data_IF_772035521620
#
_entry.id   IF_772035521620
#
_cell.length_a   1.000
_cell.length_b   1.000
_cell.length_c   1.000
_cell.angle_alpha   90.00
_cell.angle_beta   90.00
_cell.angle_gamma   90.00
#
_symmetry.space_group_name_H-M   'P 1'
#
loop_
_entity.id
_entity.type
_entity.pdbx_description
1 polymer ?
#
# COMPACT_ATOMS: atom_id res chain seq x y z
N UNK A 1 -4.43 -9.60 -0.20
CA UNK A 1 -3.43 -8.58 0.57
C UNK A 1 -4.01 -8.67 1.67
N UNK A 2 -2.88 -8.96 2.68
CA UNK A 2 -3.42 -9.20 4.19
C UNK A 2 -2.66 -8.12 4.77
N UNK A 3 -2.97 -7.13 5.92
CA UNK A 3 -2.65 -6.53 6.21
C UNK A 3 -2.55 -6.38 7.65
N UNK A 4 -1.66 -5.88 8.77
CA UNK A 4 -1.28 -5.69 9.83
C UNK A 4 -2.70 -4.89 10.81
N UNK A 5 -2.85 -4.12 9.87
CA UNK A 5 -4.09 -3.06 10.28
C UNK A 5 -5.62 -3.00 10.73
N UNK A 6 -5.61 -4.41 10.39
CA UNK A 6 -7.08 -5.59 11.03
C UNK A 6 -7.30 -5.22 12.05
N UNK A 7 -6.44 -4.95 12.89
CA UNK A 7 -6.47 -4.31 14.53
C UNK A 7 -5.86 -3.33 14.69
N UNK A 8 -6.39 -2.40 15.47
CA UNK A 8 -5.40 -1.35 16.34
C UNK A 8 -5.06 -1.64 17.76
N UNK A 9 -3.92 -1.89 18.01
CA UNK A 9 -3.94 -1.62 19.29
C UNK A 9 -3.36 -0.98 20.59
N UNK A 10 -3.62 0.13 21.22
CA UNK A 10 -3.28 0.97 22.03
C UNK A 10 -1.65 0.48 22.52
N UNK A 11 -0.43 1.14 22.68
CA UNK A 11 0.45 0.44 22.55
C UNK A 11 0.59 0.34 24.56
N UNK A 12 0.22 1.14 25.31
CA UNK A 12 0.52 1.10 26.51
C UNK A 12 -0.16 0.55 27.12
N UNK A 13 -1.64 -0.17 26.84
CA UNK A 13 -2.57 -1.03 27.45
C UNK A 13 -2.41 -2.49 26.77
N UNK A 14 -1.79 -2.78 25.90
CA UNK A 14 -1.86 -3.76 24.70
C UNK A 14 -3.21 -4.37 24.69
N UNK A 15 -4.20 -3.15 24.72
CA UNK A 15 -5.40 -3.68 24.03
C UNK A 15 -5.90 -3.21 23.04
N UNK A 16 -6.99 -4.08 22.34
CA UNK A 16 -7.61 -3.54 21.31
C UNK A 16 -8.29 -1.90 21.30
N UNK A 17 -8.01 -1.06 20.30
CA UNK A 17 -8.45 -0.35 20.24
C UNK A 17 -9.32 0.29 19.13
N UNK A 18 -9.12 -0.38 18.04
CA UNK A 18 -10.32 -0.32 17.24
C UNK A 18 -9.61 -2.05 16.15
N UNK A 19 -11.04 -2.11 15.99
CA UNK A 19 -11.21 -3.62 14.89
C UNK A 19 -12.33 -3.56 13.31
N UNK A 20 -11.41 -3.53 12.59
CA UNK A 20 -11.73 -2.96 11.12
C UNK A 20 -12.85 -3.87 10.86
N UNK A 21 -13.60 -3.80 10.17
CA UNK A 21 -14.97 -4.45 9.65
C UNK A 21 -14.88 -5.70 8.79
N UNK A 22 -14.06 -5.42 8.12
CA UNK A 22 -13.33 -6.88 7.84
C UNK A 22 -12.81 -7.92 8.91
N UNK A 23 -11.94 -7.07 9.53
CA UNK A 23 -12.10 -8.01 10.90
C UNK A 23 -12.91 -8.26 11.75
N UNK A 24 -13.58 -7.58 11.77
CA UNK A 24 -15.06 -8.05 12.88
C UNK A 24 -15.88 -9.05 11.85
N UNK A 25 -16.29 -9.49 10.76
CA UNK A 25 -17.07 -10.26 9.99
C UNK A 25 -16.28 -11.72 10.08
N UNK A 26 -14.65 -11.02 10.18
CA UNK A 26 -13.88 -12.81 9.92
C UNK A 26 -14.06 -13.18 12.22
N UNK A 27 -14.18 -11.93 13.08
CA UNK A 27 -14.31 -12.73 14.52
C UNK A 27 -15.92 -13.21 14.77
N UNK A 28 -16.83 -12.57 14.41
CA UNK A 28 -18.08 -12.86 13.89
C UNK A 28 -18.66 -14.08 13.97
N UNK A 29 -17.66 -14.76 12.31
CA UNK A 29 -18.07 -15.84 11.73
C UNK A 29 -17.39 -17.13 12.71
N UNK A 30 -16.28 -17.34 13.26
CA UNK A 30 -15.51 -17.66 14.29
C UNK A 30 -15.83 -17.79 15.49
N UNK A 31 -16.76 -16.91 15.48
CA UNK A 31 -17.36 -16.83 17.34
C UNK A 31 -18.65 -18.11 16.87
N UNK A 32 -19.50 -17.67 15.94
CA UNK A 32 -20.39 -18.59 15.87
C UNK A 32 -20.31 -20.31 15.55
N UNK A 33 -18.83 -20.07 14.67
CA UNK A 33 -17.97 -21.62 14.95
C UNK A 33 -17.66 -22.15 15.89
N UNK A 34 -17.18 -21.66 17.28
CA UNK A 34 -16.76 -21.93 18.29
C UNK A 34 -17.80 -22.04 19.65
N UNK A 35 -18.64 -20.80 19.13
CA UNK A 35 -19.79 -20.64 19.99
C UNK A 35 -19.38 -19.67 21.43
N UNK A 36 -18.61 -18.93 20.87
CA UNK A 36 -17.98 -17.96 21.87
C UNK A 36 -17.33 -16.56 21.48
N UNK A 37 -17.50 -15.48 21.69
CA UNK A 37 -17.03 -14.63 21.27
C UNK A 37 -15.76 -14.22 21.42
N UNK A 38 -15.38 -13.55 20.53
CA UNK A 38 -13.85 -13.57 20.47
C UNK A 38 -13.31 -11.95 20.74
N UNK A 39 -14.58 -10.63 20.55
CA UNK A 39 -14.32 -9.62 20.77
C UNK A 39 -16.09 -8.79 21.10
N UNK A 40 -16.10 -8.39 22.30
CA UNK A 40 -14.72 -7.58 23.41
C UNK A 40 -14.87 -8.74 24.31
N UNK A 41 -13.97 -8.82 24.77
CA UNK A 41 -13.73 -9.66 25.95
C UNK A 41 -12.60 -8.83 27.09
N UNK A 42 -12.78 -9.42 28.56
CA UNK A 42 -12.08 -8.93 29.66
C UNK A 42 -11.26 -8.58 29.99
N UNK A 43 -10.54 -9.70 29.39
CA UNK A 43 -8.78 -9.74 30.18
C UNK A 43 -7.81 -9.57 29.07
N UNK A 44 -7.12 -9.00 28.87
CA UNK A 44 -6.13 -8.67 27.57
C UNK A 44 -4.98 -10.40 27.21
N UNK A 45 -4.99 -11.18 28.25
CA UNK A 45 -5.24 -12.65 27.68
C UNK A 45 -5.88 -13.31 26.40
N UNK A 46 -7.12 -13.00 27.11
CA UNK A 46 -8.57 -13.82 26.18
C UNK A 46 -8.25 -12.79 24.83
N UNK A 47 -8.33 -11.59 25.19
CA UNK A 47 -8.05 -10.35 23.66
C UNK A 47 -6.55 -11.13 22.89
N UNK A 48 -6.26 -11.50 23.33
CA UNK A 48 -4.71 -11.88 22.27
C UNK A 48 -4.79 -12.91 21.70
N UNK A 49 -5.44 -14.09 22.75
CA UNK A 49 -6.10 -15.30 21.97
C UNK A 49 -7.02 -15.42 20.81
N UNK A 50 -8.06 -14.48 21.22
CA UNK A 50 -9.04 -13.57 19.92
C UNK A 50 -8.44 -13.25 19.07
N UNK A 51 -7.35 -12.41 18.94
CA UNK A 51 -6.60 -11.57 17.92
C UNK A 51 -5.88 -13.10 17.43
N UNK A 52 -4.92 -13.57 17.83
CA UNK A 52 -4.68 -15.02 17.60
C UNK A 52 -5.41 -16.18 16.15
N UNK A 53 -6.31 -16.49 16.99
CA UNK A 53 -7.52 -17.23 15.78
C UNK A 53 -7.61 -16.23 14.98
N UNK A 54 -7.86 -15.25 14.83
CA UNK A 54 -8.40 -14.96 13.48
C UNK A 54 -6.85 -14.34 12.93
N UNK A 55 -6.21 -14.10 12.97
CA UNK A 55 -4.63 -13.95 12.42
C UNK A 55 -4.53 -15.98 12.16
N UNK A 56 -4.45 -16.77 13.10
CA UNK A 56 -4.91 -18.12 11.86
C UNK A 56 -5.34 -18.34 11.11
N UNK A 57 -6.56 -17.98 11.19
CA UNK A 57 -7.35 -18.13 10.06
C UNK A 57 -7.14 -17.41 8.86
N UNK A 58 -6.54 -15.87 9.26
CA UNK A 58 -6.07 -15.37 7.88
C UNK A 58 -5.61 -16.06 7.27
N UNK A 59 -3.96 -16.66 7.59
CA UNK A 59 -3.11 -17.38 7.32
C UNK A 59 -3.73 -18.39 6.47
N UNK A 60 -4.16 -19.52 7.14
CA UNK A 60 -5.31 -20.67 6.64
C UNK A 60 -5.82 -19.76 5.27
N UNK A 61 -6.95 -18.95 5.02
CA UNK A 61 -7.56 -18.51 3.99
C UNK A 61 -6.72 -18.11 2.79
N UNK A 62 -5.22 -17.42 3.07
CA UNK A 62 -4.14 -17.33 2.48
C UNK A 62 -3.46 -18.69 1.73
N UNK A 63 -3.31 -19.42 3.05
CA UNK A 63 -2.96 -21.05 2.56
C UNK A 63 -3.79 -21.91 1.52
N UNK A 64 -5.40 -21.76 1.84
CA UNK A 64 -6.24 -22.25 0.96
C UNK A 64 -6.10 -21.69 -0.81
N UNK A 65 -5.77 -20.35 -0.70
CA UNK A 65 -5.61 -20.29 -2.17
C UNK A 65 -4.23 -20.48 -2.51
N UNK A 66 -3.62 -20.08 -2.12
CA UNK A 66 -1.95 -21.24 -2.87
C UNK A 66 -1.91 -22.77 -2.67
N UNK A 67 -2.55 -23.50 -1.79
CA UNK A 67 -2.33 -24.54 -2.53
C UNK A 67 -3.76 -25.58 -3.07
N UNK A 68 -4.93 -24.23 -3.84
CA UNK A 68 -5.78 -24.71 -4.45
C UNK A 68 -6.98 -25.48 -3.65
N UNK A 69 -7.10 -25.35 -2.17
CA UNK A 69 -8.20 -25.98 -1.97
C UNK A 69 -9.25 -25.14 -1.84
N UNK A 70 -10.77 -25.54 -1.29
CA UNK A 70 -11.74 -24.85 -1.21
C UNK A 70 -11.86 -24.00 -0.47
N UNK A 71 -12.02 -23.07 -0.77
CA UNK A 71 -12.83 -21.25 0.04
C UNK A 71 -13.93 -22.06 0.67
N UNK A 72 -14.23 -21.65 2.14
CA UNK A 72 -15.64 -21.44 2.58
C UNK A 72 -15.94 -19.95 1.89
N UNK A 73 -17.49 -19.75 2.38
CA UNK A 73 -18.44 -18.78 2.58
C UNK A 73 -17.68 -16.99 2.93
N UNK A 74 -17.34 -17.37 4.02
CA UNK A 74 -16.42 -15.91 4.24
C UNK A 74 -15.02 -15.66 3.69
N UNK A 75 -14.32 -17.19 3.32
CA UNK A 75 -12.86 -16.69 2.99
C UNK A 75 -13.12 -16.12 1.18
N UNK A 76 -14.27 -16.68 0.77
CA UNK A 76 -15.10 -16.08 -0.43
C UNK A 76 -15.09 -14.65 -0.61
N UNK A 77 -15.68 -14.61 0.35
CA UNK A 77 -16.01 -12.55 0.65
C UNK A 77 -15.15 -11.87 0.84
N UNK A 78 -13.61 -12.29 0.93
CA UNK A 78 -12.75 -11.16 1.54
C UNK A 78 -11.62 -11.64 0.03
N UNK A 79 -11.99 -12.40 -0.81
CA UNK A 79 -10.97 -12.80 -1.79
C UNK A 79 -11.68 -11.56 -2.74
N UNK A 80 -10.73 -10.30 -3.02
CA UNK A 80 -10.63 -9.46 -4.03
C UNK A 80 -10.59 -9.41 -5.49
N UNK A 81 -10.58 -10.41 -5.77
CA UNK A 81 -9.54 -10.89 -7.23
C UNK A 81 -10.33 -11.52 -7.94
N UNK A 82 -10.50 -11.29 -9.16
CA UNK A 82 -11.61 -12.06 -10.30
C UNK A 82 -11.44 -13.16 -10.77
N UNK A 83 -9.93 -13.28 -10.22
CA UNK A 83 -9.28 -14.84 -10.52
C UNK A 83 -8.09 -15.53 -9.65
N UNK A 84 -8.76 -16.57 -9.24
CA UNK A 84 -7.40 -17.65 -8.14
C UNK A 84 -6.32 -18.05 -9.56
N UNK A 85 -5.19 -18.12 -8.64
CA UNK A 85 -4.49 -18.38 -9.68
C UNK A 85 -4.94 -19.91 -10.38
N UNK A 86 -4.28 -20.87 -11.47
CA UNK A 86 -4.74 -22.00 -12.14
C UNK A 86 -4.03 -23.24 -11.20
N UNK A 87 -2.63 -22.93 -11.26
CA UNK A 87 -2.06 -24.01 -10.37
C UNK A 87 -1.76 -23.71 -8.96
N UNK A 88 -1.01 -24.64 -7.95
CA UNK A 88 -1.01 -24.68 -6.49
C UNK A 88 0.79 -23.90 -7.05
N UNK A 89 1.16 -22.93 -5.48
CA UNK A 89 1.91 -22.20 -5.52
C UNK A 89 2.96 -23.40 -5.32
N UNK A 90 4.41 -22.97 -6.02
CA UNK A 90 5.30 -23.69 -5.58
C UNK A 90 6.04 -23.29 -4.38
N UNK A 91 6.17 -21.73 -4.50
CA UNK A 91 7.38 -20.92 -3.90
C UNK A 91 6.26 -19.44 -3.28
N UNK A 92 6.66 -19.18 -2.17
CA UNK A 92 6.55 -17.94 -1.90
C UNK A 92 7.54 -16.71 -1.93
N UNK A 93 7.00 -15.00 -1.88
CA UNK A 93 7.66 -14.39 -1.27
C UNK A 93 6.76 -13.37 -0.68
N UNK A 94 7.18 -13.19 0.35
CA UNK A 94 6.26 -11.93 1.31
C UNK A 94 6.82 -10.69 0.85
N UNK A 95 5.98 -9.63 0.60
CA UNK A 95 6.27 -8.45 0.63
C UNK A 95 5.55 -7.22 1.54
N UNK A 96 5.81 -5.95 1.12
CA UNK A 96 4.89 -5.21 2.56
C UNK A 96 5.61 -5.01 3.90
N UNK A 97 5.22 -4.23 4.74
CA UNK A 97 5.43 -3.73 6.07
C UNK A 97 5.71 -5.44 7.21
N UNK A 98 4.58 -6.54 6.71
CA UNK A 98 4.62 -7.32 7.55
C UNK A 98 5.55 -8.36 7.21
N UNK A 99 5.95 -8.18 5.75
CA UNK A 99 7.00 -9.12 5.51
C UNK A 99 8.46 -9.38 6.12
N UNK A 100 8.85 -7.92 6.42
CA UNK A 100 10.14 -7.48 7.35
C UNK A 100 10.26 -8.31 9.00
N UNK A 101 9.21 -8.50 9.11
CA UNK A 101 9.00 -9.54 10.62
C UNK A 101 8.83 -10.79 10.28
N UNK A 102 8.57 -11.23 9.09
CA UNK A 102 8.79 -12.77 8.41
C UNK A 102 9.97 -12.99 8.13
N UNK A 103 10.73 -13.01 7.68
CA UNK A 103 12.21 -12.70 7.09
C UNK A 103 12.98 -12.52 8.41
N UNK A 104 12.53 -11.62 9.20
CA UNK A 104 13.61 -11.02 10.13
C UNK A 104 12.50 -11.35 12.04
N UNK A 105 12.92 -12.31 12.26
CA UNK A 105 12.42 -12.56 13.43
C UNK A 105 13.30 -12.52 14.77
N UNK A 106 12.69 -12.24 15.66
CA UNK A 106 13.66 -11.70 16.93
C UNK A 106 13.13 -10.11 17.38
N UNK A 107 11.83 -9.64 17.13
CA UNK A 107 11.84 -8.43 17.55
C UNK A 107 11.28 -8.28 18.93
N UNK A 108 11.29 -6.83 19.57
CA UNK A 108 11.67 -6.69 20.93
C UNK A 108 10.05 -6.60 21.79
N UNK A 109 9.11 -6.34 21.02
CA UNK A 109 7.83 -5.69 21.12
C UNK A 109 7.08 -5.96 19.98
N UNK A 110 5.80 -6.91 20.46
CA UNK A 110 4.70 -7.46 19.56
C UNK A 110 3.97 -6.27 19.02
N UNK A 111 3.87 -4.90 19.90
CA UNK A 111 3.01 -4.22 19.57
C UNK A 111 3.80 -2.62 19.50
N UNK A 112 4.92 -2.52 18.30
CA UNK A 112 5.80 -1.52 18.29
C UNK A 112 5.23 -0.37 17.28
N UNK A 113 4.21 -0.90 16.66
CA UNK A 113 3.21 -0.14 15.93
C UNK A 113 1.82 0.13 16.36
N UNK A 114 1.29 -0.05 17.29
CA UNK A 114 0.20 0.01 17.09
C UNK A 114 -0.78 -0.88 16.49
N UNK A 115 -0.05 -1.96 16.06
CA UNK A 115 -0.83 -3.14 15.06
C UNK A 115 -0.68 -4.21 15.84
N UNK A 116 -1.42 -5.27 14.37
CA UNK A 116 -1.20 -6.62 15.19
C UNK A 116 -0.08 -7.82 13.80
N UNK A 117 0.52 -6.63 13.22
CA UNK A 117 1.35 -6.89 12.00
C UNK A 117 2.64 -7.87 12.47
N UNK A 118 3.17 -7.68 13.72
CA UNK A 118 4.59 -8.43 14.35
C UNK A 118 3.40 -10.03 14.29
N UNK A 119 2.21 -9.82 15.05
CA UNK A 119 1.76 -11.30 15.51
C UNK A 119 1.11 -11.88 13.89
N UNK A 120 1.11 -11.22 13.35
CA UNK A 120 0.57 -12.02 11.89
C UNK A 120 1.54 -12.44 11.40
N UNK A 121 2.83 -11.62 10.88
CA UNK A 121 4.15 -12.43 10.63
C UNK A 121 4.24 -13.01 11.33
N UNK A 122 4.70 -14.07 12.49
CA UNK A 122 4.76 -15.00 13.44
C UNK A 122 3.44 -15.98 13.15
N UNK A 123 2.04 -15.69 12.72
CA UNK A 123 1.10 -16.93 12.43
C UNK A 123 1.65 -17.14 10.63
N UNK A 124 1.99 -16.37 10.17
CA UNK A 124 2.79 -16.88 8.70
C UNK A 124 4.14 -17.40 9.22
N UNK A 125 4.98 -17.89 9.66
CA UNK A 125 5.78 -18.37 10.08
C UNK A 125 5.72 -19.60 10.21
N UNK A 126 4.59 -19.93 11.23
CA UNK A 126 3.77 -21.03 11.72
C UNK A 126 3.11 -21.96 10.52
N UNK A 127 2.66 -20.97 9.61
CA UNK A 127 2.12 -21.37 8.74
C UNK A 127 2.70 -22.71 7.42
N UNK A 128 1.42 -23.42 6.98
CA UNK A 128 2.38 -24.76 6.17
C UNK A 128 3.04 -24.25 5.05
N UNK A 129 2.19 -22.60 4.95
CA UNK A 129 2.77 -22.53 3.71
C UNK A 129 4.77 -21.64 3.84
N UNK A 130 4.56 -21.48 4.94
CA UNK A 130 6.16 -21.15 4.88
C UNK A 130 6.87 -22.41 5.29
N UNK A 131 5.87 -23.11 5.95
CA UNK A 131 7.14 -24.46 6.13
C UNK A 131 7.37 -25.14 5.03
N UNK A 132 6.76 -25.78 3.87
CA UNK A 132 6.73 -26.36 2.70
C UNK A 132 6.93 -25.77 1.64
N UNK A 133 6.48 -24.40 1.52
CA UNK A 133 6.80 -24.23 0.21
C UNK A 133 8.06 -23.44 -0.01
N UNK A 134 9.18 -22.98 -0.97
CA UNK A 134 10.38 -22.09 -1.27
C UNK A 134 9.80 -20.95 -0.75
N UNK A 135 10.78 -20.50 0.33
CA UNK A 135 10.26 -19.31 0.20
C UNK A 135 11.56 -18.15 0.01
N UNK A 136 11.59 -17.28 -0.81
CA UNK A 136 12.47 -16.26 -1.27
C UNK A 136 12.01 -15.05 -0.78
N UNK A 137 13.03 -14.44 -0.62
CA UNK A 137 13.24 -13.39 0.41
C UNK A 137 13.50 -12.23 -0.91
N UNK A 138 12.54 -11.33 -0.70
CA UNK A 138 12.58 -10.11 -1.32
C UNK A 138 13.88 -9.29 -1.20
N UNK A 139 14.04 -8.61 -2.51
CA UNK A 139 15.70 -7.43 -1.50
C UNK A 139 14.53 -6.26 -0.82
N UNK A 140 13.43 -5.86 -0.95
CA UNK A 140 12.64 -4.83 -0.55
C UNK A 140 11.30 -5.44 -0.09
N UNK A 141 11.04 -5.24 1.19
CA UNK A 141 9.67 -5.31 1.80
C UNK A 141 8.90 -4.24 2.26
N UNK A 142 9.44 -3.54 2.71
CA UNK A 142 8.85 -1.78 3.18
C UNK A 142 8.24 -1.01 2.13
N UNK A 143 9.03 -0.61 1.48
CA UNK A 143 8.90 -0.15 -0.21
C UNK A 143 8.42 -0.98 -1.62
N UNK A 144 8.03 -1.65 -1.67
CA UNK A 144 7.60 -3.00 -2.54
C UNK A 144 6.62 -2.12 -2.96
N UNK A 145 5.44 -1.67 -2.75
CA UNK A 145 4.70 -1.20 -3.57
C UNK A 145 4.90 0.21 -3.84
N UNK A 146 5.48 0.90 -3.21
CA UNK A 146 5.95 2.26 -4.41
C UNK A 146 7.22 1.81 -4.99
N UNK A 147 8.09 0.68 -5.00
CA UNK A 147 8.37 0.87 -5.71
C UNK A 147 8.23 -0.05 -6.71
N UNK A 148 6.59 -0.73 -7.19
CA UNK A 148 6.10 -1.46 -8.08
C UNK A 148 5.11 -0.19 -8.73
N UNK A 149 4.65 0.65 -7.84
CA UNK A 149 3.82 1.36 -8.25
C UNK A 149 4.81 2.36 -9.34
N UNK A 150 6.56 2.68 -8.79
CA UNK A 150 7.46 3.19 -10.05
C UNK A 150 7.73 2.50 -10.77
N UNK A 151 7.80 1.26 -10.93
CA UNK A 151 8.29 0.35 -11.86
C UNK A 151 7.20 -0.03 -12.91
N UNK A 152 6.23 0.55 -12.70
CA UNK A 152 5.10 0.18 -13.53
C UNK A 152 5.64 1.53 -14.84
N UNK A 153 5.70 0.46 -15.95
CA UNK A 153 6.50 1.15 -17.11
C UNK A 153 4.82 1.44 -18.02
N UNK A 154 4.77 2.90 -17.57
CA UNK A 154 3.55 3.09 -18.64
C UNK A 154 4.18 2.61 -20.00
N UNK A 155 2.91 1.67 -20.15
CA UNK A 155 3.01 1.89 -21.79
C UNK A 155 2.55 2.97 -22.41
N UNK A 156 3.51 3.71 -23.18
CA UNK A 156 2.74 4.89 -23.55
C UNK A 156 2.70 4.52 -25.65
N UNK A 157 1.21 4.85 -25.33
CA UNK A 157 0.81 4.22 -26.74
C UNK A 157 0.67 5.39 -26.91
N UNK A 158 1.07 5.96 -28.20
CA UNK A 158 1.23 7.69 -29.26
C UNK A 158 2.53 7.72 -30.19
N UNK A 159 2.94 8.22 -31.01
CA UNK A 159 3.43 8.51 -32.03
C UNK A 159 4.07 9.66 -31.59
N UNK A 160 3.83 10.47 -30.30
CA UNK A 160 4.62 11.51 -30.00
C UNK A 160 5.45 12.21 -28.79
N UNK A 161 5.39 10.46 -28.12
CA UNK A 161 6.52 10.54 -26.83
C UNK A 161 8.40 10.43 -27.16
N UNK A 162 8.80 11.72 -27.03
CA UNK A 162 10.29 11.70 -27.17
C UNK A 162 10.52 11.86 -25.79
N UNK A 163 11.40 10.83 -25.69
CA UNK A 163 12.25 10.57 -24.45
C UNK A 163 13.75 10.89 -24.42
N UNK A 164 14.30 11.70 -23.56
CA UNK A 164 15.72 11.61 -23.97
C UNK A 164 16.76 10.21 -23.17
N UNK A 165 17.49 9.86 -24.00
CA UNK A 165 18.17 8.59 -23.72
C UNK A 165 19.22 8.59 -22.12
N UNK A 166 18.67 8.76 -21.34
CA UNK A 166 19.18 9.22 -19.90
C UNK A 166 18.34 9.68 -18.99
N UNK A 167 17.18 9.49 -19.17
CA UNK A 167 15.87 10.63 -18.39
C UNK A 167 15.10 9.18 -17.77
N UNK A 168 14.80 7.64 -18.06
CA UNK A 168 14.40 7.00 -17.69
C UNK A 168 15.29 5.70 -17.15
N UNK A 169 14.57 5.19 -15.93
CA UNK A 169 13.74 5.37 -15.40
C UNK A 169 13.97 5.73 -14.18
N UNK A 170 13.12 6.95 -14.05
CA UNK A 170 13.00 7.64 -12.93
C UNK A 170 12.16 6.69 -11.31
N UNK A 171 12.82 7.18 -10.66
CA UNK A 171 12.37 6.67 -9.30
C UNK A 171 12.51 7.40 -7.77
N UNK A 172 11.39 7.36 -7.30
CA UNK A 172 11.28 8.03 -5.91
C UNK A 172 11.21 9.75 -5.85
N UNK A 173 10.25 9.70 -6.97
CA UNK A 173 10.01 11.11 -7.17
C UNK A 173 9.71 11.44 -6.21
N UNK A 174 9.36 12.57 -5.64
CA UNK A 174 8.38 13.14 -4.51
C UNK A 174 7.90 14.08 -5.25
N UNK A 175 6.35 13.56 -4.82
CA UNK A 175 4.61 13.88 -5.82
C UNK A 175 4.62 15.30 -4.68
N UNK A 176 4.19 16.61 -5.37
CA UNK A 176 3.92 17.29 -4.65
C UNK A 176 2.69 17.78 -5.41
N UNK A 177 1.37 18.16 -4.57
CA UNK A 177 -0.03 18.41 -4.36
C UNK A 177 -0.18 19.61 -4.55
N UNK A 178 -1.21 20.27 -5.40
CA UNK A 178 -1.35 21.16 -5.62
C UNK A 178 -2.34 21.98 -4.62
N UNK A 179 -2.61 23.35 -4.49
CA UNK A 179 -3.04 24.41 -3.35
C UNK A 179 -3.41 25.32 -3.93
N UNK A 180 -4.57 25.65 -3.73
CA UNK A 180 -5.55 26.52 -4.54
C UNK A 180 -5.24 27.87 -3.54
N UNK A 181 -5.14 29.06 -4.03
CA UNK A 181 -4.51 30.08 -3.25
C UNK A 181 -6.36 30.70 -3.30
N UNK A 182 -6.12 32.16 -2.39
CA UNK A 182 -7.25 32.85 -2.25
C UNK A 182 -7.49 33.72 -3.47
N UNK A 183 -7.04 33.53 -4.37
CA UNK A 183 -6.83 34.38 -6.02
C UNK A 183 -7.35 33.29 -7.42
N UNK A 184 -7.77 32.20 -6.69
CA UNK A 184 -8.07 30.81 -7.15
C UNK A 184 -7.07 30.36 -8.21
N UNK A 185 -5.47 30.76 -8.24
CA UNK A 185 -4.65 29.93 -8.91
C UNK A 185 -4.07 29.30 -8.23
N UNK A 186 -3.42 28.32 -8.43
CA UNK A 186 -2.90 26.99 -7.71
C UNK A 186 -1.46 27.34 -8.07
N UNK A 187 -1.22 26.70 -6.60
CA UNK A 187 0.62 26.80 -6.19
C UNK A 187 0.80 25.17 -5.84
N UNK A 188 2.10 24.84 -5.75
CA UNK A 188 2.58 23.92 -5.68
C UNK A 188 3.46 23.70 -4.38
N UNK A 189 3.04 23.58 -3.25
CA UNK A 189 3.51 23.68 -1.39
C UNK A 189 4.36 22.47 -1.76
N UNK A 190 5.56 22.61 -1.22
CA UNK A 190 6.24 21.54 -0.64
C UNK A 190 6.12 21.24 0.61
N UNK A 191 5.59 20.11 1.07
CA UNK A 191 5.47 19.90 2.19
C UNK A 191 6.65 20.28 3.22
N UNK A 192 6.19 20.88 3.70
CA UNK A 192 7.23 21.27 5.14
C UNK A 192 7.81 20.16 5.66
N UNK A 193 9.28 20.07 5.18
CA UNK A 193 10.84 19.00 6.01
C UNK A 193 10.92 18.02 4.97
N UNK A 194 9.94 17.31 3.89
CA UNK A 194 10.61 16.43 3.05
C UNK A 194 11.07 16.35 2.40
N UNK A 195 11.90 17.60 1.73
CA UNK A 195 12.74 17.70 0.39
C UNK A 195 14.14 18.58 1.33
N UNK A 196 14.80 17.49 1.77
CA UNK A 196 16.26 18.61 2.08
C UNK A 196 16.87 18.52 0.40
N UNK A 197 17.28 19.85 0.83
CA UNK A 197 18.04 20.24 -0.66
C UNK A 197 19.07 19.51 -0.76
N UNK A 198 19.05 19.01 -2.72
CA UNK A 198 19.95 18.22 -2.59
C UNK A 198 19.74 16.25 -2.72
N UNK A 199 18.36 16.25 -1.97
CA UNK A 199 18.18 14.73 -1.94
C UNK A 199 17.71 14.16 -3.10
N UNK A 200 17.58 15.14 -4.22
CA UNK A 200 16.38 14.65 -5.35
C UNK A 200 16.70 15.86 -6.60
N UNK A 201 16.63 14.81 -7.34
CA UNK A 201 17.23 15.62 -8.95
C UNK A 201 15.84 16.40 -9.26
N UNK A 202 15.27 15.97 -9.21
CA UNK A 202 13.74 16.76 -9.63
C UNK A 202 12.42 15.79 -8.61
N UNK A 203 11.49 17.13 -8.66
CA UNK A 203 9.99 16.57 -8.18
C UNK A 203 8.71 16.42 -9.63
N UNK A 204 7.89 15.67 -9.08
CA UNK A 204 6.64 15.25 -10.07
C UNK A 204 5.81 16.63 -9.48
N UNK A 205 5.01 17.41 -10.22
CA UNK A 205 4.04 18.06 -9.86
C UNK A 205 2.36 17.41 -10.08
N UNK A 206 2.05 17.45 -9.67
CA UNK A 206 0.43 16.87 -9.63
C UNK A 206 -0.19 18.15 -9.72
N UNK A 207 -1.11 17.71 -11.07
CA UNK A 207 -1.95 18.38 -11.58
C UNK A 207 -3.58 17.96 -10.99
N UNK A 208 -3.99 19.24 -10.54
CA UNK A 208 -5.20 18.90 -9.74
C UNK A 208 -6.34 18.59 -11.24
N UNK A 209 -7.23 18.01 -10.43
CA UNK A 209 -8.36 18.06 -11.77
C UNK A 209 -9.22 19.39 -11.69
N UNK A 210 -9.25 19.55 -13.24
CA UNK A 210 -9.67 20.44 -13.66
C UNK A 210 -11.47 20.11 -13.90
N UNK A 211 -12.37 21.00 -13.58
CA UNK A 211 -13.49 20.92 -13.60
C UNK A 211 -13.93 21.54 -15.28
N UNK A 212 -13.47 21.62 -15.95
CA UNK A 212 -13.29 22.15 -17.18
C UNK A 212 -12.13 22.13 -17.91
N UNK A 213 -12.11 20.82 -19.11
CA UNK A 213 -10.31 20.86 -19.79
C UNK A 213 -10.84 21.45 -21.30
N UNK A 214 -11.37 22.73 -21.27
CA UNK A 214 -11.19 23.10 -22.67
C UNK A 214 -9.77 23.54 -22.70
N UNK A 215 -9.49 24.65 -24.08
CA UNK A 215 -8.00 24.60 -24.42
C UNK A 215 -7.68 25.93 -23.49
N UNK A 216 -8.13 26.99 -22.67
CA UNK A 216 -7.85 28.22 -22.16
C UNK A 216 -7.46 27.39 -20.58
N UNK A 217 -8.28 26.52 -20.32
CA UNK A 217 -8.26 26.09 -19.36
C UNK A 217 -7.22 25.67 -19.29
N UNK A 218 -6.91 24.46 -19.73
CA UNK A 218 -5.53 23.87 -19.80
C UNK A 218 -4.46 24.74 -20.04
N UNK A 219 -4.34 25.81 -20.71
CA UNK A 219 -3.10 26.76 -21.07
C UNK A 219 -3.14 26.99 -19.86
N UNK A 220 -3.90 27.69 -19.24
CA UNK A 220 -3.78 28.41 -17.91
C UNK A 220 -2.93 27.75 -17.27
N UNK A 221 -3.43 26.38 -16.58
CA UNK A 221 -2.72 25.52 -15.93
C UNK A 221 -1.07 25.07 -16.62
N UNK A 222 -0.50 25.22 -18.14
CA UNK A 222 0.57 24.57 -18.29
C UNK A 222 1.07 25.78 -18.32
N UNK A 223 0.68 26.90 -18.03
CA UNK A 223 1.26 28.61 -17.40
C UNK A 223 1.62 28.61 -16.32
N UNK A 224 1.13 28.17 -15.56
CA UNK A 224 1.49 28.08 -14.04
C UNK A 224 2.32 26.96 -13.54
N UNK A 225 1.77 25.73 -13.99
CA UNK A 225 3.13 25.00 -14.38
C UNK A 225 4.42 25.38 -14.55
N UNK A 226 4.90 26.04 -15.73
CA UNK A 226 5.71 26.51 -16.38
C UNK A 226 6.56 27.95 -15.06
N UNK A 227 5.95 28.47 -14.67
CA UNK A 227 5.76 29.35 -13.39
C UNK A 227 6.84 28.77 -12.37
N UNK A 228 5.95 27.33 -11.87
CA UNK A 228 6.73 26.84 -10.85
C UNK A 228 7.97 25.49 -10.74
N UNK A 229 7.71 25.17 -12.21
CA UNK A 229 9.14 24.49 -12.56
C UNK A 229 10.55 25.57 -12.92
N UNK A 230 10.26 27.07 -13.04
CA UNK A 230 11.26 27.73 -13.31
C UNK A 230 11.70 28.47 -11.51
N UNK A 231 11.06 27.90 -10.60
CA UNK A 231 11.60 27.48 -9.18
C UNK A 231 12.35 26.89 -8.72
N UNK A 232 11.77 25.43 -9.20
CA UNK A 232 12.20 24.15 -9.05
C UNK A 232 13.71 23.53 -9.94
N UNK A 233 14.46 23.49 -9.22
CA UNK A 233 15.96 22.73 -9.86
C UNK A 233 15.72 21.64 -10.26
N UNK A 234 16.61 21.25 -11.45
CA UNK A 234 16.71 19.90 -11.44
C UNK A 234 15.73 19.61 -13.02
N UNK A 235 16.15 18.14 -13.62
CA UNK A 235 15.55 17.53 -14.29
C UNK A 235 15.48 16.22 -14.79
N UNK A 236 14.67 15.90 -15.49
CA UNK A 236 13.72 16.16 -16.09
C UNK A 236 12.59 16.50 -15.47
N UNK A 237 11.30 17.84 -16.15
CA UNK A 237 10.25 18.26 -15.21
C UNK A 237 9.51 16.97 -15.36
N UNK A 238 8.67 16.80 -14.73
CA UNK A 238 7.83 15.70 -14.45
C UNK A 238 6.30 16.22 -13.82
N UNK A 239 5.14 15.57 -14.87
CA UNK A 239 4.10 16.15 -14.21
C UNK A 239 2.90 14.79 -14.42
N UNK A 240 2.03 14.83 -13.51
CA UNK A 240 1.26 14.15 -13.00
C UNK A 240 -0.08 14.25 -13.29
N UNK A 241 -0.86 14.09 -14.38
CA UNK A 241 -2.12 14.21 -14.41
C UNK A 241 -3.20 13.22 -14.41
N UNK A 242 -4.33 13.36 -13.69
CA UNK A 242 -5.35 12.21 -13.98
C UNK A 242 -6.41 12.24 -14.99
N UNK A 243 -6.39 13.26 -15.88
CA UNK A 243 -7.15 13.61 -16.96
C UNK A 243 -6.01 13.25 -18.07
N UNK A 244 -7.01 13.45 -19.08
CA UNK A 244 -6.18 13.09 -20.48
C UNK A 244 -6.25 14.49 -21.21
N UNK A 245 -5.06 15.71 -20.67
CA UNK A 245 -4.95 16.19 -20.92
C UNK A 245 -3.53 16.79 -21.41
N UNK A 246 -2.59 15.74 -21.33
CA UNK A 246 -0.69 15.79 -21.35
C UNK A 246 -0.50 16.54 -22.83
N UNK A 247 -1.28 15.97 -23.86
CA UNK A 247 -0.91 16.20 -25.11
C UNK A 247 -1.16 18.10 -25.27
N UNK A 248 -2.08 18.41 -24.36
CA UNK A 248 -2.29 20.10 -24.25
C UNK A 248 -1.68 20.51 -23.87
N UNK A 249 -1.02 20.00 -22.26
CA UNK A 249 -0.05 20.78 -21.38
C UNK A 249 1.47 20.67 -22.05
N UNK A 250 1.86 19.58 -23.23
CA UNK A 250 3.29 20.35 -23.09
C UNK A 250 3.14 20.50 -24.89
#
# INVERSE_FOLDING_TARGET
NVGGRLFEVDALTHRLSYVTDPAQKVADCLAKKSGQSLFPVATPEAELAGINICLDWMVQSVERVLFRESLAAVDQSLVMSDSLPAEPAQAVVFSGGVARYIYQPGMQSWWIHGDVGPLLAEAFRRGRAFQTLKVYQGTETLHATVLGAGAHTVNVSGSTVTVEKNALPLRNLPAVYPIRKADGKWTWIEPAGHFQAGLYRTVALIVPVLDDTDFSTITDMARQLAAEFGQIAGSPKVVITQQDIAKVLG
#
